data_IF_839016781545
#
_entry.id   IF_839016781545
#
_cell.length_a   1.000
_cell.length_b   1.000
_cell.length_c   1.000
_cell.angle_alpha   90.00
_cell.angle_beta   90.00
_cell.angle_gamma   90.00
#
_symmetry.space_group_name_H-M   'P 1'
#
loop_
_entity.id
_entity.type
_entity.pdbx_description
1 polymer ?
#
# COMPACT_ATOMS: atom_id res chain seq x y z
N UNK A 1 -13.18 -7.79 -7.79
CA UNK A 1 -13.19 -6.54 -8.50
C UNK A 1 -12.16 -6.41 -9.65
N UNK A 2 -12.69 -5.55 -10.52
CA UNK A 2 -11.87 -5.42 -11.87
C UNK A 2 -11.02 -4.26 -11.90
N UNK A 3 -9.45 -4.27 -11.86
CA UNK A 3 -9.01 -3.29 -11.80
C UNK A 3 -8.93 -2.00 -12.67
N UNK A 4 -9.77 -2.20 -14.14
CA UNK A 4 -10.22 -1.37 -15.23
C UNK A 4 -11.31 -0.68 -14.88
N UNK A 5 -11.80 -1.01 -13.89
CA UNK A 5 -12.86 0.21 -13.51
C UNK A 5 -12.42 1.25 -12.37
N UNK A 6 -11.34 1.03 -12.26
CA UNK A 6 -10.27 1.49 -10.79
C UNK A 6 -9.51 2.74 -12.17
N UNK A 7 -9.06 2.43 -12.86
CA UNK A 7 -8.10 3.50 -13.72
C UNK A 7 -8.87 4.79 -13.94
N UNK A 8 -7.67 5.87 -13.71
CA UNK A 8 -8.27 7.02 -13.40
C UNK A 8 -8.74 7.46 -12.11
N UNK A 9 -9.45 6.75 -11.40
CA UNK A 9 -9.87 7.18 -10.11
C UNK A 9 -9.43 7.33 -9.31
N UNK A 10 -9.46 7.84 -7.86
CA UNK A 10 -8.69 8.07 -6.44
C UNK A 10 -9.55 6.95 -6.15
N UNK A 11 -8.49 5.76 -5.76
CA UNK A 11 -8.84 4.83 -4.69
C UNK A 11 -8.47 4.88 -3.26
N UNK A 12 -9.18 4.47 -2.09
CA UNK A 12 -8.52 4.46 -1.23
C UNK A 12 -8.59 2.86 -0.44
N UNK A 13 -7.14 2.45 0.43
CA UNK A 13 -6.77 1.99 0.85
C UNK A 13 -7.03 1.26 1.90
N UNK A 14 -7.15 0.35 2.57
CA UNK A 14 -7.10 -0.23 4.05
C UNK A 14 -5.79 -0.91 4.31
N UNK A 15 -5.87 -0.71 5.84
CA UNK A 15 -4.39 -1.67 5.84
C UNK A 15 -3.99 -2.77 5.08
N UNK A 16 -4.96 -3.85 5.09
CA UNK A 16 -4.79 -5.35 4.29
C UNK A 16 -4.23 -4.92 3.11
N UNK A 17 -4.45 -4.13 2.33
CA UNK A 17 -4.36 -4.10 0.99
C UNK A 17 -2.61 -3.77 1.05
N UNK A 18 -2.01 -2.77 1.89
CA UNK A 18 -0.72 -2.89 2.01
C UNK A 18 0.26 -4.32 2.98
N UNK A 19 -0.56 -4.70 3.61
CA UNK A 19 0.09 -5.76 4.27
C UNK A 19 0.12 -6.97 3.13
N UNK A 20 -0.99 -7.12 2.43
CA UNK A 20 -0.81 -8.10 1.49
C UNK A 20 0.20 -7.79 0.82
N UNK A 21 0.73 -6.55 0.53
CA UNK A 21 1.11 -5.76 -0.89
C UNK A 21 2.69 -6.58 -0.82
N UNK A 22 2.97 -5.94 1.03
CA UNK A 22 4.52 -5.60 1.27
C UNK A 22 4.96 -7.58 1.70
N UNK A 23 4.40 -7.62 2.61
CA UNK A 23 4.41 -8.82 3.37
C UNK A 23 3.81 -10.15 2.88
N UNK A 24 3.55 -10.32 1.99
CA UNK A 24 3.40 -11.70 1.25
C UNK A 24 4.38 -11.99 0.45
N UNK A 25 4.86 -13.31 -0.16
CA UNK A 25 5.47 -13.79 -1.14
C UNK A 25 5.23 -13.18 -2.59
N UNK A 26 5.52 -12.71 -3.25
CA UNK A 26 5.19 -12.95 -5.11
C UNK A 26 4.07 -13.96 -5.50
N UNK A 27 5.25 -15.15 -5.48
CA UNK A 27 4.62 -16.28 -5.72
C UNK A 27 2.76 -16.41 -5.15
N UNK A 28 2.48 -15.98 -4.00
CA UNK A 28 1.29 -16.61 -3.03
C UNK A 28 0.85 -14.68 -2.92
N UNK A 29 1.08 -14.05 -3.58
CA UNK A 29 0.21 -12.65 -3.64
C UNK A 29 -1.03 -12.90 -4.56
N UNK A 30 -2.66 -12.75 -3.48
CA UNK A 30 -3.45 -12.51 -4.81
C UNK A 30 -3.22 -11.36 -5.64
N UNK A 31 -3.64 -12.25 -6.66
CA UNK A 31 -3.66 -11.71 -8.29
C UNK A 31 -4.37 -10.00 -8.12
N UNK A 32 -5.73 -9.88 -7.38
CA UNK A 32 -6.00 -8.47 -7.54
C UNK A 32 -4.95 -7.29 -6.99
N UNK A 33 -4.48 -8.00 -5.69
CA UNK A 33 -3.06 -7.22 -5.05
C UNK A 33 -2.20 -6.77 -6.11
N UNK A 34 -1.67 -7.94 -6.78
CA UNK A 34 -0.74 -7.59 -7.72
C UNK A 34 -1.03 -6.50 -8.87
N UNK A 35 -2.35 -6.97 -9.70
CA UNK A 35 -3.00 -5.54 -10.43
C UNK A 35 -2.99 -4.39 -9.83
N UNK A 36 -3.12 -4.19 -8.41
CA UNK A 36 -3.23 -3.05 -7.96
C UNK A 36 -2.13 -2.51 -8.15
N UNK A 37 -1.03 -2.94 -7.19
CA UNK A 37 0.07 -2.31 -7.23
C UNK A 37 0.72 -2.19 -8.57
N UNK A 38 0.55 -3.02 -9.64
CA UNK A 38 0.99 -2.55 -10.95
C UNK A 38 0.25 -0.93 -11.45
N UNK A 39 -1.13 -0.98 -10.64
CA UNK A 39 -1.79 0.64 -11.46
C UNK A 39 -1.42 1.46 -10.65
N UNK A 40 -1.32 1.46 -9.37
CA UNK A 40 -0.69 1.88 -8.48
C UNK A 40 0.93 2.92 -9.31
N UNK A 41 1.94 1.70 -9.30
CA UNK A 41 3.21 2.24 -9.90
C UNK A 41 3.37 2.47 -10.95
N UNK A 42 2.49 2.48 -12.12
CA UNK A 42 2.83 3.03 -13.42
C UNK A 42 1.43 4.57 -13.14
N UNK A 43 0.97 4.93 -11.91
CA UNK A 43 0.32 5.92 -12.18
C UNK A 43 -0.75 5.69 -12.78
N UNK A 44 -1.66 4.89 -13.18
CA UNK A 44 -3.00 4.58 -13.55
C UNK A 44 -3.96 4.95 -12.51
N UNK A 45 -3.89 4.60 -11.72
CA UNK A 45 -4.54 5.05 -10.19
C UNK A 45 -3.73 6.17 -9.14
N UNK A 46 -5.12 7.07 -8.54
CA UNK A 46 -4.08 7.69 -7.35
C UNK A 46 -4.48 6.49 -6.31
N UNK A 47 -3.63 6.14 -5.26
CA UNK A 47 -4.03 5.47 -4.34
C UNK A 47 -3.51 6.48 -2.74
N UNK A 48 -4.52 6.95 -1.80
CA UNK A 48 -4.46 7.15 -0.53
C UNK A 48 -5.11 6.31 0.31
N UNK A 49 -4.09 6.52 1.45
CA UNK A 49 -4.51 6.21 2.87
C UNK A 49 -5.00 7.35 3.69
N UNK A 50 -5.55 7.02 5.14
CA UNK A 50 -5.51 7.61 6.69
C UNK A 50 -4.05 7.55 6.91
N UNK A 51 -4.46 8.61 8.22
CA UNK A 51 -3.48 8.78 9.62
C UNK A 51 -3.30 7.51 9.77
N UNK A 52 -4.69 7.02 10.27
CA UNK A 52 -5.09 5.46 10.72
C UNK A 52 -4.39 4.25 10.09
N UNK A 53 -4.51 3.78 9.04
CA UNK A 53 -3.78 2.87 8.01
C UNK A 53 -2.14 3.09 8.83
N UNK A 54 -1.46 3.90 8.28
CA UNK A 54 -0.31 4.26 8.42
C UNK A 54 0.31 4.01 9.75
N UNK A 55 -0.36 4.19 11.21
CA UNK A 55 -0.48 3.56 12.19
C UNK A 55 -0.09 2.16 12.59
N UNK A 56 -1.83 1.92 11.74
CA UNK A 56 -1.76 0.30 11.79
C UNK A 56 -0.73 -1.15 11.54
N UNK A 57 -0.09 -0.27 9.97
CA UNK A 57 0.65 -1.26 9.47
C UNK A 57 2.19 -1.19 10.15
N UNK A 58 2.41 0.62 10.89
CA UNK A 58 3.52 0.99 11.69
C UNK A 58 3.87 0.08 12.54
N UNK A 59 2.87 -0.24 13.48
CA UNK A 59 2.73 -0.65 14.94
C UNK A 59 3.73 -2.13 15.32
N UNK A 60 3.45 -2.96 14.35
CA UNK A 60 3.89 -4.14 14.44
C UNK A 60 4.92 -4.40 14.00
N UNK A 61 5.76 -3.64 13.42
CA UNK A 61 7.34 -3.87 12.81
C UNK A 61 8.22 -2.75 13.75
N UNK A 62 7.45 -2.22 14.20
CA UNK A 62 7.97 -0.77 15.17
C UNK A 62 8.30 -1.76 16.09
N UNK A 63 7.14 -2.10 17.35
CA UNK A 63 6.96 -3.01 18.50
C UNK A 63 7.94 -4.50 18.12
N UNK A 64 8.05 -5.19 16.89
CA UNK A 64 9.01 -6.00 17.21
C UNK A 64 10.43 -5.95 16.50
N UNK A 65 11.05 -4.48 16.56
CA UNK A 65 12.33 -4.20 15.99
C UNK A 65 12.60 -4.42 14.23
N UNK A 66 11.96 -4.78 13.72
CA UNK A 66 11.87 -4.97 12.15
C UNK A 66 11.83 -3.74 11.24
N UNK A 67 13.55 -3.11 11.54
CA UNK A 67 13.63 -1.78 11.24
C UNK A 67 13.77 -1.77 9.39
N UNK A 68 13.73 -2.95 8.64
CA UNK A 68 13.90 -3.15 7.28
C UNK A 68 12.11 -2.57 7.01
N UNK A 69 11.27 -3.82 7.81
CA UNK A 69 9.75 -3.71 7.31
C UNK A 69 9.44 -2.42 7.15
N UNK A 70 9.71 -2.20 8.86
CA UNK A 70 8.93 -0.28 8.87
C UNK A 70 9.39 1.03 7.77
N UNK A 71 11.17 0.72 7.46
CA UNK A 71 11.57 1.39 6.36
C UNK A 71 11.13 1.15 5.26
N UNK A 72 10.11 0.09 4.63
CA UNK A 72 9.23 -0.15 3.70
C UNK A 72 8.18 1.26 3.72
N UNK A 73 7.74 0.46 4.73
CA UNK A 73 5.94 1.32 4.96
C UNK A 73 6.14 2.69 4.96
N UNK A 74 7.40 3.05 5.50
CA UNK A 74 7.80 4.39 5.82
C UNK A 74 7.97 5.46 4.22
N UNK A 75 8.74 4.38 3.23
CA UNK A 75 8.69 4.63 2.06
C UNK A 75 8.21 5.09 1.18
N UNK A 76 7.19 4.02 0.89
CA UNK A 76 5.66 3.73 0.51
C UNK A 76 4.87 4.69 1.14
N UNK A 77 4.55 5.21 2.27
CA UNK A 77 3.27 6.33 2.88
C UNK A 77 3.75 7.38 2.91
N UNK A 78 5.79 7.80 2.19
CA UNK A 78 6.01 9.50 2.33
C UNK A 78 5.47 10.45 1.41
N UNK A 79 6.06 11.69 1.30
CA UNK A 79 5.67 12.50 0.25
C UNK A 79 7.28 13.19 0.02
N UNK A 80 7.50 13.26 -1.56
CA UNK A 80 6.78 12.04 -2.79
C UNK A 80 6.45 10.33 -2.19
N UNK A 81 5.90 10.38 -2.62
CA UNK A 81 5.74 8.92 -2.46
C UNK A 81 4.67 7.96 -3.85
N UNK A 82 4.35 6.88 -3.78
CA UNK A 82 3.41 6.40 -4.92
C UNK A 82 1.88 5.98 -4.05
N UNK A 83 1.56 6.27 -2.91
CA UNK A 83 0.44 6.70 -1.77
C UNK A 83 0.88 7.72 -0.96
N UNK A 84 -0.38 8.28 -1.02
CA UNK A 84 -0.69 9.53 -0.41
C UNK A 84 -1.47 9.14 0.73
N UNK A 85 -0.91 10.34 1.52
CA UNK A 85 -1.59 10.29 2.72
C UNK A 85 -2.56 11.11 3.09
N UNK A 86 -4.10 11.14 3.64
CA UNK A 86 -5.12 12.27 3.30
C UNK A 86 -4.85 12.99 4.57
N UNK A 87 -4.97 14.34 4.65
CA UNK A 87 -5.08 14.82 5.22
C UNK A 87 -6.67 15.40 6.01
#
# INVERSE_FOLDING_TARGET
MSIEKLRGQRIYLDSNALIYAIETDAATQPAAVRSLLQAVSSSEVQAFVSPIVRAEVLVQPLRSGNDRLAEIYRTMLARPGPIAIIQ
#
